data_IF_829681254362
#
_entry.id   IF_829681254362
#
_cell.length_a   1.000
_cell.length_b   1.000
_cell.length_c   1.000
_cell.angle_alpha   90.00
_cell.angle_beta   90.00
_cell.angle_gamma   90.00
#
_symmetry.space_group_name_H-M   'P 1'
#
loop_
_entity.id
_entity.type
_entity.pdbx_description
1 polymer ?
#
# COMPACT_ATOMS: atom_id res chain seq x y z
N UNK A 1 12.25 4.76 -8.88
CA UNK A 1 13.48 5.30 -7.78
C UNK A 1 14.52 5.75 -8.61
N UNK A 2 15.76 6.33 -8.24
CA UNK A 2 16.79 6.40 -9.00
C UNK A 2 18.03 5.85 -9.96
N UNK A 3 17.63 4.12 -9.23
CA UNK A 3 18.16 3.23 -9.81
C UNK A 3 17.21 2.29 -11.11
N UNK A 4 16.21 3.05 -11.29
CA UNK A 4 15.55 2.58 -12.67
C UNK A 4 16.37 2.34 -14.04
N UNK A 5 16.42 1.85 -14.70
CA UNK A 5 16.95 1.96 -16.17
C UNK A 5 15.83 2.48 -16.82
N UNK A 6 14.88 1.67 -16.52
CA UNK A 6 13.54 2.65 -17.54
C UNK A 6 12.19 2.80 -16.16
N UNK A 7 11.82 4.02 -17.00
CA UNK A 7 10.10 3.93 -16.20
C UNK A 7 8.82 3.92 -16.81
N UNK A 8 7.94 3.27 -16.59
CA UNK A 8 6.51 3.50 -17.26
C UNK A 8 5.51 4.58 -16.41
N UNK A 9 5.43 5.60 -17.51
CA UNK A 9 4.66 6.98 -17.17
C UNK A 9 3.08 6.83 -17.71
N UNK A 10 2.19 7.79 -17.14
CA UNK A 10 1.38 7.87 -17.50
C UNK A 10 1.16 9.37 -17.95
N UNK A 11 0.73 9.54 -19.27
CA UNK A 11 0.69 10.88 -19.89
C UNK A 11 -0.40 11.84 -20.54
N UNK A 12 -1.46 12.55 -20.08
CA UNK A 12 -2.42 12.99 -21.06
C UNK A 12 -1.72 13.57 -22.48
N UNK A 13 -2.23 12.88 -23.35
CA UNK A 13 -2.44 13.24 -24.96
C UNK A 13 -3.54 14.51 -25.22
N UNK A 14 -4.48 14.06 -24.59
CA UNK A 14 -5.65 15.19 -25.01
C UNK A 14 -6.55 15.59 -23.73
N UNK A 15 -6.22 16.76 -23.30
CA UNK A 15 -6.75 17.04 -21.76
C UNK A 15 -8.41 17.29 -21.92
N UNK A 16 -8.81 17.64 -23.12
CA UNK A 16 -10.13 17.62 -23.24
C UNK A 16 -10.82 16.64 -23.03
N UNK A 17 -10.30 15.04 -22.99
CA UNK A 17 -10.79 13.60 -23.11
C UNK A 17 -10.85 13.21 -21.48
N UNK A 18 -9.95 14.10 -20.52
CA UNK A 18 -10.19 14.13 -19.03
C UNK A 18 -9.30 12.90 -19.11
N UNK A 19 -9.50 11.61 -18.23
CA UNK A 19 -9.47 9.92 -18.01
C UNK A 19 -8.91 9.59 -19.05
N UNK A 20 -10.13 9.31 -20.20
CA UNK A 20 -9.81 8.71 -21.27
C UNK A 20 -8.50 9.39 -22.41
N UNK A 21 -7.97 10.25 -22.29
CA UNK A 21 -7.15 10.94 -22.91
C UNK A 21 -5.34 10.65 -22.12
N UNK A 22 -5.59 9.47 -20.97
CA UNK A 22 -4.06 9.14 -20.04
C UNK A 22 -3.85 7.92 -21.46
N UNK A 23 -2.17 7.96 -21.55
CA UNK A 23 -2.08 6.95 -22.18
C UNK A 23 -0.36 6.67 -21.18
N UNK A 24 0.03 5.33 -22.08
CA UNK A 24 0.95 4.65 -20.67
C UNK A 24 2.43 4.53 -21.75
N UNK A 25 3.26 4.95 -21.10
CA UNK A 25 4.94 5.28 -22.44
C UNK A 25 5.45 4.65 -21.45
N UNK A 26 6.88 4.09 -21.91
CA UNK A 26 8.20 3.49 -21.80
C UNK A 26 8.98 4.98 -21.65
N UNK A 27 10.06 5.18 -20.67
CA UNK A 27 10.63 6.25 -20.84
C UNK A 27 12.17 5.50 -20.34
N UNK A 28 13.43 5.36 -21.16
CA UNK A 28 14.51 4.96 -21.12
C UNK A 28 15.31 5.93 -20.06
N UNK A 29 16.21 5.82 -18.89
CA UNK A 29 17.16 6.24 -18.22
C UNK A 29 18.02 6.90 -19.19
N UNK A 30 18.50 8.14 -19.24
CA UNK A 30 18.81 9.03 -19.95
C UNK A 30 18.41 9.46 -21.38
N UNK A 31 17.02 9.02 -21.89
CA UNK A 31 16.32 10.21 -22.46
C UNK A 31 17.16 11.40 -22.51
N UNK A 32 17.36 12.02 -23.35
CA UNK A 32 17.59 13.60 -23.69
C UNK A 32 15.88 14.21 -22.81
N UNK A 33 15.67 14.76 -22.05
CA UNK A 33 14.97 15.63 -21.40
C UNK A 33 14.50 14.77 -20.18
N UNK A 34 14.77 13.66 -20.07
CA UNK A 34 14.44 12.76 -18.55
C UNK A 34 15.30 13.00 -17.73
N UNK A 35 14.94 13.65 -16.71
CA UNK A 35 15.91 14.25 -15.23
C UNK A 35 15.08 13.81 -14.51
N UNK A 36 16.63 13.41 -13.16
CA UNK A 36 16.26 12.68 -11.70
C UNK A 36 16.91 13.36 -11.03
N UNK A 37 15.86 15.13 -10.11
CA UNK A 37 16.71 15.59 -9.96
C UNK A 37 17.42 15.12 -8.41
N UNK A 38 16.87 14.71 -7.99
CA UNK A 38 16.98 14.49 -6.31
C UNK A 38 16.32 12.91 -5.61
N UNK A 39 16.68 12.61 -4.84
CA UNK A 39 16.05 11.14 -3.67
C UNK A 39 15.67 11.86 -2.80
N UNK A 40 14.45 11.11 -2.96
CA UNK A 40 13.23 11.94 -0.59
C UNK A 40 13.73 11.04 0.06
N UNK A 41 14.07 12.23 1.34
CA UNK A 41 14.22 11.91 2.06
C UNK A 41 12.66 11.45 3.48
N UNK A 42 12.58 10.04 3.63
CA UNK A 42 11.25 9.74 4.06
C UNK A 42 11.68 9.42 5.22
N UNK A 43 10.47 8.80 6.35
CA UNK A 43 10.61 8.49 7.40
C UNK A 43 10.85 7.52 7.75
N UNK A 44 10.33 6.18 7.05
CA UNK A 44 10.28 4.71 6.64
C UNK A 44 10.73 3.98 5.37
N UNK A 45 10.71 3.01 5.31
CA UNK A 45 11.00 2.43 4.08
C UNK A 45 12.59 2.89 2.76
N UNK A 46 13.07 3.46 4.04
CA UNK A 46 14.80 4.45 3.60
C UNK A 46 15.32 3.86 2.22
N UNK A 47 14.98 2.41 2.72
CA UNK A 47 16.32 1.31 1.67
C UNK A 47 15.75 1.57 0.45
N UNK A 48 14.28 1.50 0.38
CA UNK A 48 13.49 1.70 -0.88
C UNK A 48 13.62 3.30 -2.02
N UNK A 49 13.80 3.21 -3.50
CA UNK A 49 14.15 4.54 -3.21
C UNK A 49 12.88 5.39 -4.18
N UNK A 50 12.72 6.52 -3.82
CA UNK A 50 11.82 7.24 -4.05
C UNK A 50 12.21 8.34 -4.79
N UNK A 51 11.97 9.28 -5.59
CA UNK A 51 12.67 10.10 -6.78
C UNK A 51 11.46 10.58 -7.43
N UNK A 52 11.60 12.43 -7.45
CA UNK A 52 11.03 12.91 -8.25
C UNK A 52 11.48 13.02 -9.64
N UNK A 53 10.83 12.91 -10.82
CA UNK A 53 11.31 12.64 -11.89
C UNK A 53 10.71 13.82 -12.90
N UNK A 54 11.86 14.68 -13.94
CA UNK A 54 11.04 15.57 -14.28
C UNK A 54 11.36 15.42 -15.86
N UNK A 55 10.10 15.55 -16.72
CA UNK A 55 10.40 15.41 -18.55
C UNK A 55 10.15 16.51 -18.91
N UNK A 56 11.75 17.29 -19.34
CA UNK A 56 11.65 18.32 -20.33
C UNK A 56 11.87 18.46 -21.89
N UNK A 57 11.17 18.91 -22.91
CA UNK A 57 10.49 18.33 -24.08
C UNK A 57 11.50 16.94 -24.49
N UNK A 58 11.27 15.90 -23.43
CA UNK A 58 11.32 14.66 -23.70
C UNK A 58 10.99 13.62 -24.45
N UNK A 59 11.77 13.54 -25.65
CA UNK A 59 11.42 12.66 -26.20
C UNK A 59 11.49 11.47 -27.17
N UNK A 60 10.39 10.58 -27.37
CA UNK A 60 10.65 9.26 -27.55
C UNK A 60 10.01 8.12 -28.77
N UNK A 61 10.58 7.20 -29.07
CA UNK A 61 9.98 6.30 -30.08
C UNK A 61 8.75 6.35 -29.70
N UNK A 62 7.97 6.07 -31.31
CA UNK A 62 6.65 5.83 -31.24
C UNK A 62 6.08 4.72 -30.65
N UNK A 63 6.93 3.59 -30.64
CA UNK A 63 6.84 1.83 -30.27
C UNK A 63 7.34 2.03 -28.58
N UNK A 64 7.10 3.21 -28.15
CA UNK A 64 7.21 2.93 -26.80
C UNK A 64 5.89 3.46 -26.13
N UNK A 65 4.86 3.76 -27.21
CA UNK A 65 3.50 3.39 -26.47
C UNK A 65 3.15 2.05 -26.08
N UNK A 66 2.79 1.98 -24.77
CA UNK A 66 2.58 0.45 -24.36
C UNK A 66 1.13 0.42 -25.04
N UNK A 67 0.43 -0.79 -25.38
CA UNK A 67 -0.57 -1.04 -26.11
C UNK A 67 -0.69 -0.83 -27.44
N UNK A 68 0.39 0.43 -28.25
CA UNK A 68 0.09 0.29 -29.90
C UNK A 68 -0.39 1.23 -30.01
N UNK A 69 -1.91 1.82 -29.00
CA UNK A 69 -3.14 1.98 -29.67
C UNK A 69 -2.98 4.06 -29.28
N UNK A 70 -3.37 4.62 -30.38
CA UNK A 70 -3.15 5.86 -29.98
C UNK A 70 -4.37 6.75 -29.89
N UNK A 71 -5.72 5.84 -30.17
CA UNK A 71 -6.84 6.25 -30.16
C UNK A 71 -7.38 6.71 -29.09
N UNK A 72 -8.25 7.93 -28.91
CA UNK A 72 -9.06 8.36 -27.62
C UNK A 72 -10.50 8.11 -28.23
N UNK A 73 -11.19 7.71 -27.13
CA UNK A 73 -12.52 6.94 -27.07
C UNK A 73 -13.19 7.72 -26.35
N UNK A 74 -13.56 9.18 -26.74
CA UNK A 74 -14.01 9.70 -25.64
C UNK A 74 -15.85 9.12 -24.90
N UNK A 75 -15.86 7.91 -25.78
CA UNK A 75 -16.98 6.95 -24.72
C UNK A 75 -16.53 6.53 -23.53
N UNK A 76 -15.16 6.33 -23.66
CA UNK A 76 -14.65 5.14 -22.50
C UNK A 76 -13.50 5.80 -21.52
N UNK A 77 -13.50 5.81 -20.36
CA UNK A 77 -11.90 5.41 -19.68
C UNK A 77 -11.12 4.55 -20.27
N UNK A 78 -10.87 4.08 -21.86
CA UNK A 78 -10.03 2.95 -22.16
C UNK A 78 -8.17 3.40 -21.24
N UNK A 79 -7.54 4.27 -21.71
CA UNK A 79 -6.41 4.36 -21.36
C UNK A 79 -6.34 4.51 -19.79
N UNK A 80 -6.73 5.29 -18.33
CA UNK A 80 -7.49 4.94 -17.21
C UNK A 80 -7.88 3.34 -16.92
N UNK A 81 -8.46 2.93 -17.81
CA UNK A 81 -8.49 1.26 -17.08
C UNK A 81 -7.62 0.57 -16.71
N UNK A 82 -6.65 0.73 -18.05
CA UNK A 82 -5.20 -0.02 -17.98
C UNK A 82 -4.76 0.24 -16.79
N UNK A 83 -4.45 1.40 -16.32
CA UNK A 83 -3.85 1.67 -15.22
C UNK A 83 -4.44 1.28 -14.20
N UNK A 84 -5.72 1.28 -13.60
CA UNK A 84 -6.72 0.69 -12.42
C UNK A 84 -5.95 -0.50 -12.27
N UNK A 85 -6.07 -1.15 -13.41
CA UNK A 85 -5.80 -2.60 -13.44
C UNK A 85 -4.43 -3.15 -12.57
N UNK A 86 -3.54 -2.51 -13.13
CA UNK A 86 -2.11 -2.17 -12.54
C UNK A 86 -2.49 -2.18 -10.95
N UNK A 87 -2.67 -0.82 -10.33
CA UNK A 87 -3.39 -1.60 -9.13
C UNK A 87 -4.09 -2.35 -8.58
N UNK A 88 -5.06 -3.07 -8.87
CA UNK A 88 -5.57 -3.93 -8.07
C UNK A 88 -4.62 -4.73 -8.22
N UNK A 89 -4.06 -4.83 -9.12
CA UNK A 89 -3.11 -6.16 -8.74
C UNK A 89 -1.93 -5.95 -7.71
N UNK A 90 -1.55 -4.41 -7.26
CA UNK A 90 -0.34 -4.03 -6.57
C UNK A 90 -0.86 -4.15 -5.04
N UNK A 91 -1.98 -3.20 -5.26
CA UNK A 91 -2.42 -3.12 -3.88
C UNK A 91 -2.84 -4.06 -2.51
N UNK A 92 -2.68 -5.56 -3.05
CA UNK A 92 -3.00 -6.67 -1.95
C UNK A 92 -1.24 -7.17 -1.63
N UNK A 93 -0.66 -6.88 -2.72
CA UNK A 93 1.18 -7.07 -2.24
C UNK A 93 1.78 -6.48 -1.69
N UNK A 94 0.99 -4.82 -1.59
CA UNK A 94 0.79 -3.72 -0.92
C UNK A 94 0.50 -3.93 0.74
N UNK A 95 -0.40 -4.51 0.80
CA UNK A 95 -0.96 -5.21 1.96
C UNK A 95 -0.04 -5.90 2.70
N UNK A 96 -0.15 -7.21 1.99
CA UNK A 96 1.06 -8.39 2.50
C UNK A 96 2.27 -7.91 3.32
N UNK A 97 3.09 -6.70 2.59
CA UNK A 97 4.29 -6.18 2.88
C UNK A 97 4.23 -5.52 4.13
N UNK A 98 3.05 -4.64 4.28
CA UNK A 98 2.84 -4.20 5.80
C UNK A 98 2.18 -5.19 6.12
N UNK A 99 1.72 -6.19 6.30
CA UNK A 99 1.59 -7.16 7.15
C UNK A 99 2.48 -8.18 7.59
N UNK A 100 3.96 -8.53 6.97
CA UNK A 100 5.07 -8.69 7.34
C UNK A 100 6.01 -8.03 8.14
N UNK A 101 5.74 -6.57 8.11
CA UNK A 101 6.06 -5.82 9.39
C UNK A 101 5.08 -6.31 10.39
N UNK A 102 3.72 -6.34 10.83
CA UNK A 102 3.02 -6.29 11.79
C UNK A 102 3.42 -7.71 12.25
N UNK A 103 3.58 -8.67 11.75
CA UNK A 103 3.57 -10.07 12.03
C UNK A 103 5.18 -9.79 12.71
N UNK A 104 5.86 -9.53 11.76
CA UNK A 104 7.75 -9.42 12.84
C UNK A 104 7.01 -8.26 13.95
N UNK A 105 6.72 -7.56 14.41
CA UNK A 105 6.47 -6.52 15.42
C UNK A 105 5.72 -7.37 16.49
N UNK A 106 4.73 -8.30 15.99
CA UNK A 106 3.99 -9.31 17.05
C UNK A 106 4.79 -10.23 17.61
N UNK A 107 5.36 -10.71 16.90
CA UNK A 107 6.57 -12.22 17.07
C UNK A 107 7.10 -11.25 18.15
N UNK A 108 7.84 -10.52 17.79
CA UNK A 108 9.17 -9.63 18.84
C UNK A 108 8.40 -9.51 20.48
N UNK A 109 7.19 -8.50 20.03
CA UNK A 109 6.60 -8.39 21.34
C UNK A 109 5.96 -9.78 22.37
N UNK A 110 5.72 -10.37 21.55
CA UNK A 110 5.42 -12.19 22.12
C UNK A 110 6.50 -12.71 22.98
N UNK A 111 7.86 -12.64 22.19
CA UNK A 111 9.20 -12.86 22.69
C UNK A 111 9.53 -11.97 24.05
N UNK A 112 9.07 -10.65 23.79
CA UNK A 112 9.60 -10.25 25.21
C UNK A 112 8.60 -10.08 26.28
N UNK A 113 7.48 -9.85 26.19
CA UNK A 113 6.56 -10.61 26.87
C UNK A 113 6.80 -12.14 28.07
N UNK A 114 6.77 -13.08 26.60
CA UNK A 114 7.43 -14.30 27.63
C UNK A 114 8.66 -14.18 28.64
N UNK A 115 9.75 -12.79 28.00
CA UNK A 115 10.96 -12.38 28.80
C UNK A 115 10.65 -11.76 30.31
N UNK A 116 9.50 -11.26 30.10
CA UNK A 116 9.14 -10.65 31.56
C UNK A 116 8.29 -11.60 32.52
N UNK A 117 7.74 -12.59 31.87
CA UNK A 117 7.00 -13.69 32.84
C UNK A 117 5.18 -13.17 32.40
N UNK A 118 5.41 -12.49 31.25
CA UNK A 118 3.73 -12.14 31.30
C UNK A 118 3.02 -13.11 30.08
N UNK A 119 2.67 -13.76 31.07
CA UNK A 119 1.90 -15.22 30.29
C UNK A 119 0.14 -14.53 29.47
N UNK A 120 0.44 -15.40 27.98
CA UNK A 120 -0.87 -14.56 27.27
C UNK A 120 -1.76 -15.87 27.07
N UNK A 121 -2.84 -15.91 28.25
CA UNK A 121 -3.86 -17.07 28.66
C UNK A 121 -4.89 -17.20 27.36
N UNK A 122 -5.03 -17.47 26.17
CA UNK A 122 -6.20 -17.34 25.52
C UNK A 122 -7.61 -17.59 25.83
N UNK A 123 -7.83 -18.71 27.00
CA UNK A 123 -8.51 -18.88 27.72
C UNK A 123 -9.32 -18.41 28.89
N UNK A 124 -8.72 -17.57 29.22
CA UNK A 124 -8.76 -16.51 30.32
C UNK A 124 -9.60 -15.48 29.73
N UNK A 125 -10.70 -15.08 30.91
CA UNK A 125 -11.55 -13.95 30.52
C UNK A 125 -11.16 -12.32 31.09
N UNK A 126 -11.55 -11.34 30.02
CA UNK A 126 -10.64 -10.42 29.94
C UNK A 126 -10.30 -9.43 31.34
N UNK A 127 -11.24 -9.90 32.48
CA UNK A 127 -10.66 -9.75 33.97
C UNK A 127 -9.78 -10.49 34.29
N UNK A 128 -8.88 -11.42 34.14
CA UNK A 128 -8.16 -12.36 34.36
C UNK A 128 -6.53 -12.24 33.66
N UNK A 129 -6.37 -11.41 32.79
CA UNK A 129 -5.55 -10.55 32.03
C UNK A 129 -4.60 -9.68 32.59
N UNK A 130 -3.60 -9.73 32.40
CA UNK A 130 -2.42 -9.02 32.35
C UNK A 130 -3.38 -7.42 31.24
N UNK A 131 -2.99 -6.41 31.41
CA UNK A 131 -3.10 -5.19 30.23
C UNK A 131 -2.48 -5.08 29.35
N UNK A 132 -1.13 -5.85 29.16
CA UNK A 132 -0.26 -5.76 28.37
C UNK A 132 -0.75 -7.36 27.49
N UNK A 133 -0.76 -8.72 27.87
CA UNK A 133 -1.62 -9.27 27.30
C UNK A 133 -2.93 -9.78 26.73
N UNK A 134 -3.83 -8.58 27.24
CA UNK A 134 -5.01 -8.68 27.09
C UNK A 134 -5.14 -7.42 25.26
N UNK A 135 -4.19 -6.51 25.48
CA UNK A 135 -4.06 -5.96 24.52
C UNK A 135 -3.45 -6.56 23.36
N UNK A 136 -1.89 -7.20 23.76
CA UNK A 136 -1.58 -8.41 22.13
C UNK A 136 -2.31 -8.87 21.52
N UNK A 137 -3.42 -9.70 22.50
CA UNK A 137 -4.47 -10.95 21.82
C UNK A 137 -5.56 -10.02 20.82
N UNK A 138 -5.66 -8.39 21.30
CA UNK A 138 -6.28 -7.33 20.35
C UNK A 138 -5.63 -7.34 18.99
N UNK A 139 -4.58 -6.81 19.04
CA UNK A 139 -3.60 -7.02 18.06
C UNK A 139 -3.59 -8.04 17.34
N UNK A 140 -3.54 -9.38 17.51
CA UNK A 140 -3.28 -10.49 16.68
C UNK A 140 -4.47 -10.47 15.97
N UNK A 141 -5.51 -10.72 16.89
CA UNK A 141 -7.01 -10.62 16.20
C UNK A 141 -7.31 -9.79 15.20
N UNK A 142 -6.93 -8.27 15.45
CA UNK A 142 -6.55 -7.28 14.11
C UNK A 142 -5.86 -7.86 12.35
N UNK A 143 -4.87 -8.33 13.43
CA UNK A 143 -3.57 -9.03 12.64
C UNK A 143 -4.76 -9.93 11.33
N UNK A 144 -5.09 -11.09 11.67
CA UNK A 144 -5.47 -11.93 11.38
C UNK A 144 -7.21 -11.85 10.52
N UNK A 145 -7.74 -10.49 10.77
CA UNK A 145 -8.49 -9.62 9.77
C UNK A 145 -8.03 -9.99 8.48
N UNK A 146 -6.74 -8.70 8.96
CA UNK A 146 -6.33 -7.68 7.87
C UNK A 146 -5.54 -8.97 6.81
N UNK A 147 -5.46 -10.45 7.15
CA UNK A 147 -4.07 -11.56 6.68
C UNK A 147 -5.28 -11.94 6.42
N UNK A 148 -6.85 -12.31 6.27
CA UNK A 148 -7.40 -13.01 5.80
C UNK A 148 -8.06 -12.32 4.42
N UNK A 149 -7.68 -10.83 4.98
CA UNK A 149 -8.79 -9.83 3.37
C UNK A 149 -7.76 -9.82 2.64
N UNK A 150 -6.57 -9.71 2.99
CA UNK A 150 -5.10 -9.94 1.96
C UNK A 150 -5.03 -11.10 1.09
N UNK A 151 -5.15 -12.40 1.73
CA UNK A 151 -5.20 -13.15 1.25
C UNK A 151 -5.92 -13.36 0.16
N UNK A 152 -7.34 -13.22 0.74
CA UNK A 152 -8.43 -13.71 0.20
C UNK A 152 -8.40 -12.90 -1.64
N UNK A 153 -7.38 -11.34 -1.26
CA UNK A 153 -7.70 -10.01 -2.42
C UNK A 153 -6.32 -11.13 -3.27
N UNK A 154 -5.55 -11.53 -2.57
CA UNK A 154 -4.41 -12.09 -3.31
C UNK A 154 -4.35 -13.34 -4.67
N UNK A 155 -5.50 -14.12 -3.95
CA UNK A 155 -5.50 -15.70 -3.87
C UNK A 155 -7.18 -15.31 -5.69
N UNK A 156 -7.62 -14.46 -5.51
CA UNK A 156 -8.32 -13.62 -6.51
C UNK A 156 -7.68 -13.46 -7.96
N UNK A 157 -6.64 -12.81 -7.77
CA UNK A 157 -5.93 -12.10 -8.23
C UNK A 157 -4.68 -13.25 -9.19
N UNK A 158 -3.89 -14.27 -8.29
CA UNK A 158 -3.65 -15.26 -8.89
C UNK A 158 -4.25 -16.45 -9.84
N UNK A 159 -5.54 -16.37 -9.40
CA UNK A 159 -7.04 -16.89 -10.33
C UNK A 159 -7.25 -16.54 -11.65
N UNK A 160 -6.58 -14.93 -11.55
CA UNK A 160 -7.08 -14.42 -12.80
C UNK A 160 -8.47 -13.71 -12.71
N UNK A 161 -9.59 -14.16 -11.66
CA UNK A 161 -10.59 -13.45 -11.20
C UNK A 161 -10.75 -11.90 -10.77
N UNK A 162 -11.77 -11.13 -10.87
CA UNK A 162 -12.06 -9.79 -10.50
C UNK A 162 -11.42 -9.95 -8.93
N UNK A 163 -11.10 -9.07 -8.62
CA UNK A 163 -10.57 -8.53 -7.45
C UNK A 163 -10.78 -7.24 -6.91
N UNK A 164 -11.37 -6.15 -7.88
CA UNK A 164 -11.50 -4.79 -7.66
C UNK A 164 -11.96 -4.47 -6.03
N UNK A 165 -12.91 -4.89 -5.69
CA UNK A 165 -13.23 -4.40 -4.50
C UNK A 165 -12.64 -5.17 -3.32
N UNK A 166 -12.25 -6.64 -3.34
CA UNK A 166 -11.31 -7.12 -2.41
C UNK A 166 -9.69 -6.57 -2.46
N UNK A 167 -9.41 -6.25 -3.51
CA UNK A 167 -7.91 -5.35 -3.67
C UNK A 167 -7.99 -3.74 -2.64
N UNK A 168 -9.06 -3.09 -3.25
CA UNK A 168 -9.83 -1.82 -2.13
C UNK A 168 -9.98 -2.01 -0.45
N UNK A 169 -10.43 -3.16 -0.48
CA UNK A 169 -10.91 -3.45 1.06
C UNK A 169 -9.65 -4.03 1.36
N UNK A 170 -8.71 -4.92 1.58
CA UNK A 170 -7.46 -5.12 2.17
C UNK A 170 -6.58 -4.07 2.36
N UNK A 171 -6.64 -3.32 1.21
CA UNK A 171 -5.64 -2.20 1.09
C UNK A 171 -6.10 -1.25 2.16
N UNK A 172 -7.34 -0.88 2.44
CA UNK A 172 -8.26 0.62 3.46
C UNK A 172 -7.48 -0.34 4.66
N UNK A 173 -8.46 -1.84 4.80
CA UNK A 173 -7.84 -2.57 6.14
C UNK A 173 -6.77 -2.91 6.88
N UNK A 174 -5.77 -3.31 5.61
CA UNK A 174 -4.19 -3.28 6.52
C UNK A 174 -3.59 -2.19 6.59
N UNK A 175 -3.40 -1.41 5.81
CA UNK A 175 -2.88 -0.12 5.97
C UNK A 175 -3.13 0.62 7.69
N UNK A 176 -4.27 0.65 7.81
CA UNK A 176 -4.57 0.83 9.34
C UNK A 176 -4.65 0.09 10.31
N UNK A 177 -4.76 -1.48 9.76
CA UNK A 177 -4.38 -2.31 10.98
C UNK A 177 -2.78 -2.50 11.37
N UNK A 178 -1.93 -2.18 10.15
CA UNK A 178 -0.62 -2.69 10.44
C UNK A 178 -0.19 -1.20 11.23
N UNK A 179 -0.67 -0.07 11.63
CA UNK A 179 -0.26 1.08 12.13
C UNK A 179 -0.90 1.04 13.86
N UNK A 180 -1.79 0.53 13.72
CA UNK A 180 -2.33 -0.01 14.71
C UNK A 180 -1.92 -0.92 15.84
N UNK A 181 -1.19 -2.00 15.02
CA UNK A 181 -0.64 -2.97 15.60
C UNK A 181 0.91 -2.95 16.05
N UNK A 182 1.71 -2.17 15.25
CA UNK A 182 3.25 -1.47 15.27
C UNK A 182 3.17 -0.63 16.23
N UNK A 183 2.24 0.51 16.44
CA UNK A 183 2.24 1.75 17.68
C UNK A 183 2.08 1.08 18.68
N UNK A 184 0.78 -0.49 18.91
CA UNK A 184 0.31 -1.56 19.90
C UNK A 184 1.44 -1.90 20.98
N UNK A 185 2.32 -2.52 20.05
CA UNK A 185 3.34 -3.16 20.23
C UNK A 185 4.54 -2.53 20.95
N UNK A 186 5.06 -0.59 20.48
CA UNK A 186 5.26 -0.03 20.97
C UNK A 186 5.13 0.34 22.53
N UNK A 187 3.79 0.65 22.16
CA UNK A 187 3.55 0.95 23.78
C UNK A 187 3.33 -0.31 24.92
N UNK A 188 2.99 -1.49 24.35
CA UNK A 188 3.32 -2.69 24.86
C UNK A 188 4.97 -2.61 25.90
N UNK A 189 5.93 -2.66 24.81
CA UNK A 189 6.97 -2.71 25.17
C UNK A 189 7.66 -1.61 25.91
N UNK A 190 7.37 -0.17 25.86
CA UNK A 190 7.86 0.88 26.26
C UNK A 190 8.77 1.51 25.81
N UNK A 191 9.80 1.94 26.50
CA UNK A 191 11.45 2.36 26.29
C UNK A 191 11.86 1.89 25.13
N UNK A 192 11.87 0.00 25.57
CA UNK A 192 12.14 -0.78 24.41
C UNK A 192 11.80 -0.74 23.07
N UNK A 193 10.52 -0.36 22.80
CA UNK A 193 10.02 -0.19 21.88
C UNK A 193 10.47 0.63 20.47
N UNK A 194 10.81 1.95 21.59
CA UNK A 194 11.12 3.38 20.82
C UNK A 194 13.11 3.02 20.63
N UNK A 195 13.72 1.94 21.30
CA UNK A 195 15.05 2.21 21.19
C UNK A 195 15.32 1.62 19.57
N UNK A 196 16.07 1.81 18.96
CA UNK A 196 16.95 1.52 18.23
C UNK A 196 17.82 0.38 18.18
N UNK A 197 17.68 -0.56 18.99
CA UNK A 197 18.40 -1.56 19.41
C UNK A 197 17.39 -2.86 18.84
N UNK A 198 16.65 -2.39 18.48
CA UNK A 198 15.77 -2.89 18.14
C UNK A 198 14.98 -2.73 17.16
N UNK A 199 13.91 -3.63 16.06
CA UNK A 199 13.74 -3.23 14.65
C UNK A 199 12.55 -2.68 14.72
N UNK A 200 11.79 -2.69 16.22
CA UNK A 200 10.48 -2.35 16.26
C UNK A 200 9.91 -0.92 16.00
N UNK A 201 10.91 0.10 16.51
CA UNK A 201 10.98 1.22 15.99
C UNK A 201 11.03 1.88 14.27
N UNK A 202 11.73 0.89 13.95
CA UNK A 202 11.98 0.82 11.87
C UNK A 202 10.67 0.35 11.59
N UNK A 203 9.97 -0.84 12.08
CA UNK A 203 9.07 -1.29 11.24
C UNK A 203 7.77 -0.41 11.29
N UNK A 204 7.76 0.17 12.75
CA UNK A 204 6.65 1.45 12.80
C UNK A 204 6.81 2.71 12.02
N UNK A 205 8.03 3.21 11.97
CA UNK A 205 8.57 4.09 10.88
C UNK A 205 7.86 3.36 9.32
N UNK A 206 8.20 2.44 8.97
CA UNK A 206 8.01 1.82 7.50
C UNK A 206 6.66 1.65 7.36
N UNK A 207 5.69 1.39 8.18
CA UNK A 207 4.31 0.69 7.97
C UNK A 207 3.67 2.43 7.92
N UNK A 208 3.95 2.93 7.90
CA UNK A 208 2.89 4.55 7.65
C UNK A 208 3.28 4.64 6.41
N UNK A 209 3.57 4.54 5.36
CA UNK A 209 3.30 4.41 4.19
C UNK A 209 2.66 3.69 3.32
N UNK A 210 1.90 2.28 4.37
CA UNK A 210 1.17 1.46 4.14
C UNK A 210 -0.60 1.87 3.88
N UNK A 211 -1.13 2.88 4.16
CA UNK A 211 -1.75 3.80 4.50
C UNK A 211 -1.75 5.21 3.10
N UNK A 212 -1.09 5.60 2.64
CA UNK A 212 -0.81 6.23 1.77
C UNK A 212 -0.59 6.23 0.79
N UNK A 213 0.29 5.19 0.00
CA UNK A 213 0.98 4.87 -1.23
C UNK A 213 0.00 4.15 -2.02
N UNK A 214 -0.06 3.97 -3.39
CA UNK A 214 -1.27 2.38 -3.91
C UNK A 214 -3.11 2.89 -4.20
N UNK A 215 -2.60 4.34 -3.37
CA UNK A 215 -4.46 5.36 -3.09
C UNK A 215 -4.24 5.13 -1.47
N UNK A 216 -4.49 6.40 -0.56
CA UNK A 216 -4.88 6.13 0.46
C UNK A 216 -5.93 5.36 0.87
N UNK A 217 -6.09 4.61 2.55
CA UNK A 217 -7.35 4.47 2.99
C UNK A 217 -8.59 5.14 2.89
N UNK A 218 -8.27 6.32 2.95
CA UNK A 218 -9.85 7.21 2.29
C UNK A 218 -10.13 7.31 0.92
N UNK A 219 -8.77 6.97 -0.22
CA UNK A 219 -9.30 7.14 -1.63
C UNK A 219 -10.33 5.57 -1.45
N UNK A 220 -9.24 4.75 -0.73
CA UNK A 220 -10.02 3.14 -0.82
C UNK A 220 -11.65 2.95 -0.34
N UNK A 221 -11.49 3.81 0.48
CA UNK A 221 -13.47 3.34 1.45
C UNK A 221 -13.96 4.46 0.54
N UNK A 222 -13.83 5.53 -0.14
CA UNK A 222 -14.35 5.66 -2.00
C UNK A 222 -14.56 4.74 -3.08
N UNK A 223 -13.65 4.01 -3.35
CA UNK A 223 -14.07 2.87 -3.89
C UNK A 223 -14.94 1.91 -3.47
N UNK A 224 -14.43 1.67 -2.16
CA UNK A 224 -15.31 0.17 -1.65
C UNK A 224 -17.19 0.99 -1.39
N UNK A 225 -17.52 2.70 -1.38
CA UNK A 225 -18.42 2.89 -1.38
C UNK A 225 -19.29 2.59 -2.78
N UNK A 226 -19.01 3.15 -3.82
CA UNK A 226 -19.07 3.01 -4.94
C UNK A 226 -19.59 1.79 -5.65
N UNK A 227 -18.47 0.59 -5.14
CA UNK A 227 -19.20 -0.29 -5.74
C UNK A 227 -20.09 -1.02 -4.72
N UNK A 228 -20.37 -0.94 -3.51
CA UNK A 228 -21.56 -1.24 -2.72
C UNK A 228 -22.45 -0.54 -3.20
N UNK A 229 -22.23 0.51 -3.53
CA UNK A 229 -23.73 1.75 -3.50
C UNK A 229 -23.97 2.27 -4.43
N UNK A 230 -23.47 1.90 -5.50
CA UNK A 230 -23.78 2.21 -7.50
C UNK A 230 -23.27 3.96 -6.97
N UNK A 231 -22.53 4.39 -6.34
CA UNK A 231 -22.40 6.19 -6.18
C UNK A 231 -21.41 6.22 -6.70
N UNK A 232 -21.59 7.73 -7.64
CA UNK A 232 -21.17 8.37 -8.75
C UNK A 232 -20.04 9.52 -8.00
N UNK A 233 -19.18 10.75 -9.10
CA UNK A 233 -18.36 11.40 -8.13
C UNK A 233 -19.64 12.58 -7.50
N UNK A 234 -20.96 12.45 -7.91
CA UNK A 234 -21.53 14.04 -7.29
C UNK A 234 -21.59 13.66 -5.63
N UNK A 235 -22.25 11.97 -5.76
CA UNK A 235 -22.83 11.72 -4.59
C UNK A 235 -21.67 11.09 -3.11
N UNK A 236 -20.56 11.65 -3.69
CA UNK A 236 -19.06 11.23 -2.38
C UNK A 236 -18.77 12.59 -2.52
N UNK A 237 -19.15 13.85 -2.53
CA UNK A 237 -18.41 15.33 -2.39
C UNK A 237 -19.23 16.41 -1.39
#
# INVERSE_FOLDING_TARGET
>A
GIRADAVVIWATLDKSAGRAGIKSFLVEKGTPGFDVPHKEKKLGIRADDTAAYVFSDCRIPRANLLGGDESISKKTSGGFRGVMKTFNMTRPMTAAMGLGLAEAALDFTREQLAEAGVEIDYMAGLSSQTAAAEKFIRLEAIFDASKLTTLQACWLAGEGKPNNMESSVCKAHAGSSVRTITQGCIEILGSMGISREHLLEKWTRDCRITDIYEGTGEIQRLIIARGLLDYTRADLK
#
